data_IF_369616080632
#
_entry.id   IF_369616080632
#
_cell.length_a   1.000
_cell.length_b   1.000
_cell.length_c   1.000
_cell.angle_alpha   90.00
_cell.angle_beta   90.00
_cell.angle_gamma   90.00
#
_symmetry.space_group_name_H-M   'P 1'
#
loop_
_entity.id
_entity.type
_entity.pdbx_description
1 polymer ?
#
# COMPACT_ATOMS: atom_id res chain seq x y z
N UNK A 1 -6.17 -10.81 30.08
CA UNK A 1 -4.39 -9.72 30.64
C UNK A 1 -3.60 -10.04 28.90
N UNK A 2 -3.78 -11.42 28.73
CA UNK A 2 -2.98 -11.66 27.63
C UNK A 2 -3.73 -11.20 26.11
N UNK A 3 -5.30 -11.66 26.17
CA UNK A 3 -6.00 -11.06 25.13
C UNK A 3 -5.93 -9.49 24.92
N UNK A 4 -6.23 -8.63 25.42
CA UNK A 4 -5.30 -7.31 25.22
C UNK A 4 -4.33 -6.66 24.79
N UNK A 5 -2.92 -7.61 25.11
CA UNK A 5 -1.71 -7.28 24.96
C UNK A 5 -1.87 -7.84 23.29
N UNK A 6 -2.38 -9.06 22.79
CA UNK A 6 -2.78 -9.42 21.41
C UNK A 6 -3.10 -8.44 20.98
N UNK A 7 -4.94 -7.80 20.78
CA UNK A 7 -5.47 -7.05 20.51
C UNK A 7 -4.65 -5.34 20.19
N UNK A 8 -3.60 -5.34 21.43
CA UNK A 8 -3.13 -3.55 21.45
C UNK A 8 -1.61 -4.23 20.46
N UNK A 9 -1.25 -5.41 20.02
CA UNK A 9 0.21 -5.20 18.90
C UNK A 9 -0.59 -5.67 17.98
N UNK A 10 -1.79 -6.23 16.91
CA UNK A 10 -2.41 -5.88 15.97
C UNK A 10 -2.83 -4.59 16.12
N UNK A 11 -3.48 -3.67 16.95
CA UNK A 11 -3.63 -2.15 16.36
C UNK A 11 -1.82 -1.25 16.09
N UNK A 12 -1.20 -1.41 16.81
CA UNK A 12 -0.08 -0.90 16.49
C UNK A 12 0.36 -1.42 15.65
N UNK A 13 0.91 -2.99 15.01
CA UNK A 13 1.31 -3.46 14.07
C UNK A 13 0.87 -2.51 12.80
N UNK A 14 -0.63 -2.41 12.80
CA UNK A 14 -1.76 -2.03 11.78
C UNK A 14 -1.60 -0.03 11.79
N UNK A 15 -1.59 0.56 12.72
CA UNK A 15 -1.00 1.43 12.91
C UNK A 15 0.35 1.53 11.77
N UNK A 16 1.13 1.17 12.31
CA UNK A 16 2.60 1.67 11.73
C UNK A 16 2.53 1.31 10.41
N UNK A 17 2.01 0.05 9.71
CA UNK A 17 1.58 -0.08 8.26
C UNK A 17 0.80 1.45 7.58
N UNK A 18 0.06 1.76 8.32
CA UNK A 18 -0.37 3.05 7.86
C UNK A 18 0.79 4.34 7.56
N UNK A 19 1.27 4.57 8.81
CA UNK A 19 2.07 5.53 8.86
C UNK A 19 3.04 5.24 7.99
N UNK A 20 3.97 4.13 7.65
CA UNK A 20 4.79 4.19 6.50
C UNK A 20 4.24 4.35 5.10
N UNK A 21 3.16 3.41 5.00
CA UNK A 21 2.56 4.04 3.83
C UNK A 21 2.08 5.69 3.45
N UNK A 22 2.09 6.46 4.33
CA UNK A 22 1.74 7.47 4.26
C UNK A 22 3.17 8.18 3.83
N UNK A 23 4.05 7.68 4.82
CA UNK A 23 5.78 8.38 4.19
C UNK A 23 6.28 7.78 2.66
N UNK A 24 5.75 6.85 2.11
CA UNK A 24 5.93 6.11 0.90
C UNK A 24 4.85 6.99 -0.12
N UNK A 25 3.68 7.24 0.44
CA UNK A 25 3.24 8.04 -0.49
C UNK A 25 3.54 9.44 -0.82
N UNK A 26 4.57 10.20 0.31
CA UNK A 26 5.25 11.20 -0.39
C UNK A 26 6.24 10.90 -1.48
N UNK A 27 7.09 10.00 -1.59
CA UNK A 27 7.94 9.76 -2.67
C UNK A 27 6.87 10.32 -4.30
N UNK A 28 5.75 9.69 -4.16
CA UNK A 28 5.55 10.38 -5.50
C UNK A 28 5.42 11.57 -5.88
N UNK A 29 5.14 12.64 -5.13
CA UNK A 29 5.40 13.98 -5.12
C UNK A 29 6.94 14.25 -4.89
N UNK A 30 7.68 13.43 -4.51
CA UNK A 30 9.08 13.38 -4.87
C UNK A 30 9.55 13.04 -6.57
N UNK A 31 9.18 12.23 -7.00
CA UNK A 31 9.28 12.11 -8.03
C UNK A 31 9.05 12.84 -9.13
N UNK A 32 7.47 13.46 -8.72
CA UNK A 32 7.06 14.53 -9.70
C UNK A 32 7.55 15.53 -9.96
N UNK A 33 8.40 16.19 -8.78
CA UNK A 33 9.58 17.16 -8.87
C UNK A 33 10.53 17.08 -9.15
N UNK A 34 11.30 15.60 -9.36
CA UNK A 34 12.63 15.66 -10.11
C UNK A 34 12.13 15.04 -11.34
N UNK A 35 11.00 14.53 -11.71
CA UNK A 35 11.27 14.54 -13.68
C UNK A 35 10.54 16.08 -13.76
N UNK A 36 9.51 16.85 -13.33
CA UNK A 36 9.19 18.13 -13.49
C UNK A 36 10.55 19.48 -13.79
N UNK A 37 12.00 18.98 -12.78
CA UNK A 37 13.06 19.70 -12.52
C UNK A 37 13.67 19.49 -14.14
N UNK A 38 14.05 18.01 -14.27
CA UNK A 38 14.53 17.45 -15.71
C UNK A 38 14.17 18.16 -17.07
N UNK A 39 13.03 18.21 -16.92
CA UNK A 39 12.09 18.87 -18.27
C UNK A 39 12.53 20.16 -18.77
N UNK A 40 12.08 20.72 -20.14
CA UNK A 40 12.58 22.48 -19.84
C UNK A 40 11.23 22.93 -19.35
N UNK A 41 11.34 24.25 -19.05
CA UNK A 41 10.14 24.65 -18.21
C UNK A 41 8.51 24.88 -19.15
N UNK A 42 8.90 25.23 -20.22
CA UNK A 42 7.79 24.91 -21.08
C UNK A 42 6.97 23.44 -20.77
N UNK A 43 7.76 22.62 -20.74
CA UNK A 43 6.83 21.05 -20.80
C UNK A 43 6.72 20.58 -19.00
N UNK A 44 7.01 21.97 -18.39
CA UNK A 44 6.55 21.64 -16.48
C UNK A 44 5.19 21.03 -16.17
N UNK A 45 4.47 21.72 -16.81
CA UNK A 45 2.95 21.58 -16.51
C UNK A 45 2.54 20.02 -16.88
N UNK A 46 2.95 19.35 -17.93
CA UNK A 46 2.26 18.50 -18.91
C UNK A 46 2.75 17.04 -18.20
N UNK A 47 4.60 17.24 -17.40
CA UNK A 47 5.11 16.27 -16.85
C UNK A 47 4.37 16.03 -15.41
N UNK A 48 4.05 17.43 -15.22
CA UNK A 48 3.10 17.11 -13.40
C UNK A 48 1.94 16.56 -13.54
N UNK A 49 1.14 16.66 -14.56
CA UNK A 49 -0.30 16.33 -14.97
C UNK A 49 0.08 14.67 -15.51
N UNK A 50 1.13 14.46 -16.07
CA UNK A 50 1.44 12.76 -16.03
C UNK A 50 1.44 12.26 -15.05
N UNK A 51 2.49 12.62 -13.89
CA UNK A 51 2.97 12.02 -12.47
C UNK A 51 1.31 11.84 -12.25
N UNK A 52 0.47 13.17 -11.72
CA UNK A 52 -0.66 12.79 -11.08
C UNK A 52 -1.52 11.37 -11.56
N UNK A 53 -2.03 11.34 -12.61
CA UNK A 53 -2.37 10.84 -13.51
C UNK A 53 -2.19 9.19 -13.46
N UNK A 54 -0.68 8.92 -13.65
CA UNK A 54 0.05 7.93 -13.67
C UNK A 54 -0.36 7.13 -12.19
N UNK A 55 -0.05 8.36 -10.98
CA UNK A 55 -0.67 7.45 -9.59
C UNK A 55 -1.96 7.49 -9.39
N UNK A 56 -3.06 7.88 -10.01
CA UNK A 56 -4.36 7.80 -10.09
C UNK A 56 -4.96 6.38 -10.78
N UNK A 57 -3.85 6.37 -12.06
CA UNK A 57 -4.57 4.56 -13.00
C UNK A 57 -4.06 3.58 -12.10
N UNK A 58 -2.53 4.20 -11.26
CA UNK A 58 -1.91 3.24 -10.77
C UNK A 58 -2.83 2.23 -9.58
N UNK A 59 -3.27 3.06 -8.92
CA UNK A 59 -3.72 2.86 -7.53
C UNK A 59 -5.58 2.44 -7.94
N UNK A 60 -5.85 3.10 -9.09
CA UNK A 60 -7.23 2.01 -9.58
C UNK A 60 -6.93 0.89 -9.98
N UNK A 61 -5.80 0.52 -11.04
CA UNK A 61 -5.83 -0.65 -11.16
C UNK A 61 -4.87 -1.89 -9.89
N UNK A 62 -4.64 -0.99 -9.45
CA UNK A 62 -4.11 -2.12 -8.05
C UNK A 62 -5.46 -2.38 -7.28
N UNK A 63 -6.62 -1.73 -7.10
CA UNK A 63 -7.57 -1.89 -6.57
C UNK A 63 -8.43 -2.93 -7.51
N UNK A 64 -8.51 -2.67 -8.85
CA UNK A 64 -9.45 -3.50 -9.38
C UNK A 64 -8.85 -5.10 -9.30
N UNK A 65 -7.59 -5.08 -10.23
CA UNK A 65 -6.49 -6.57 -10.11
C UNK A 65 -5.32 -6.75 -9.40
N UNK A 66 -4.97 -5.95 -9.59
CA UNK A 66 -3.42 -5.70 -8.81
C UNK A 66 -3.27 -6.54 -6.92
N UNK A 67 -4.14 -6.42 -6.18
CA UNK A 67 -4.44 -6.99 -5.09
C UNK A 67 -4.49 -8.33 -5.28
N UNK A 68 -5.41 -8.37 -6.34
CA UNK A 68 -5.83 -10.10 -6.56
C UNK A 68 -4.90 -10.85 -7.37
N UNK A 69 -4.02 -10.15 -7.76
CA UNK A 69 -2.82 -11.07 -8.58
C UNK A 69 -1.75 -11.15 -7.57
N UNK A 70 -1.23 -10.39 -6.50
CA UNK A 70 0.03 -10.13 -5.82
C UNK A 70 -0.28 -11.28 -4.85
N UNK A 71 -1.26 -10.98 -3.78
CA UNK A 71 -2.00 -12.31 -3.04
C UNK A 71 -3.16 -13.40 -3.03
N UNK A 72 -3.31 -13.08 -4.89
CA UNK A 72 -4.20 -14.67 -5.11
C UNK A 72 -5.39 -14.38 -4.20
N UNK A 73 -6.33 -13.43 -4.52
CA UNK A 73 -7.68 -12.56 -3.66
C UNK A 73 -8.27 -12.76 -4.88
N UNK A 74 -9.77 -12.06 -4.50
CA UNK A 74 -10.65 -11.63 -5.37
C UNK A 74 -10.23 -10.48 -5.93
N UNK A 75 -11.43 -10.05 -7.12
CA UNK A 75 -10.92 -8.74 -8.19
C UNK A 75 -11.66 -7.85 -7.40
N UNK A 76 -11.66 -6.36 -7.41
CA UNK A 76 -12.13 -5.49 -6.62
C UNK A 76 -12.33 -5.63 -5.17
N UNK A 77 -11.23 -6.46 -4.74
CA UNK A 77 -10.73 -6.12 -3.28
C UNK A 77 -12.18 -6.65 -2.13
N UNK A 78 -12.78 -7.70 -3.15
CA UNK A 78 -13.84 -8.34 -2.66
C UNK A 78 -13.65 -9.51 -1.31
N UNK A 79 -14.62 -8.84 -0.24
CA UNK A 79 -13.72 -9.38 1.20
C UNK A 79 -13.05 -8.69 1.88
N UNK A 80 -11.94 -8.27 1.31
CA UNK A 80 -10.97 -7.17 2.32
C UNK A 80 -11.74 -6.04 3.33
N UNK A 81 -13.14 -5.65 3.38
CA UNK A 81 -13.80 -5.01 4.14
C UNK A 81 -14.59 -5.68 5.23
N UNK A 82 -14.68 -7.36 5.04
CA UNK A 82 -14.68 -8.14 6.18
C UNK A 82 -13.49 -8.18 7.33
N UNK A 83 -13.45 -7.58 8.46
CA UNK A 83 -12.53 -7.19 8.96
C UNK A 83 -12.67 -8.56 9.79
N UNK A 84 -12.98 -9.82 10.30
CA UNK A 84 -12.93 -10.46 11.05
C UNK A 84 -11.46 -10.54 12.73
N UNK A 85 -11.52 -9.48 13.11
CA UNK A 85 -10.52 -9.42 14.28
C UNK A 85 -10.71 -10.68 14.95
N UNK A 86 -11.85 -11.37 15.47
CA UNK A 86 -11.18 -12.69 16.31
C UNK A 86 -10.69 -13.57 15.14
N UNK A 87 -11.51 -13.85 13.80
CA UNK A 87 -11.15 -14.98 13.09
C UNK A 87 -9.61 -14.52 13.11
N UNK A 88 -9.07 -13.53 12.47
CA UNK A 88 -7.58 -13.18 12.30
C UNK A 88 -6.57 -13.92 13.26
N UNK A 89 -7.51 -12.95 14.58
CA UNK A 89 -6.35 -13.18 15.53
C UNK A 89 -6.16 -14.68 16.06
N UNK A 90 -7.33 -15.77 15.89
CA UNK A 90 -7.37 -16.85 15.58
C UNK A 90 -6.60 -18.01 14.81
N UNK A 91 -6.72 -17.50 13.50
CA UNK A 91 -5.66 -18.19 12.33
C UNK A 91 -4.23 -17.84 13.23
N UNK A 92 -3.62 -16.61 13.49
CA UNK A 92 -2.69 -16.58 13.65
C UNK A 92 -2.11 -17.13 15.63
N UNK A 93 -2.98 -17.16 15.81
CA UNK A 93 -2.50 -18.02 17.17
C UNK A 93 -2.01 -19.95 17.13
N UNK A 94 -3.12 -20.04 15.70
CA UNK A 94 -3.19 -21.39 15.42
C UNK A 94 -1.51 -21.57 14.76
N UNK A 95 -0.78 -20.68 14.30
CA UNK A 95 0.56 -20.83 13.81
C UNK A 95 1.46 -21.27 14.55
N UNK A 96 2.67 -22.18 14.02
CA UNK A 96 3.59 -22.87 15.49
C UNK A 96 4.62 -21.97 16.00
N UNK A 97 5.12 -20.42 15.68
CA UNK A 97 5.54 -19.04 16.45
C UNK A 97 4.33 -18.34 17.20
N UNK A 98 2.84 -18.95 16.95
CA UNK A 98 2.01 -18.35 17.83
C UNK A 98 2.17 -16.51 17.16
N UNK A 99 1.84 -15.71 18.13
CA UNK A 99 2.46 -14.09 18.45
C UNK A 99 3.69 -13.85 18.52
N UNK A 100 4.37 -14.99 19.01
CA UNK A 100 6.09 -13.84 18.49
C UNK A 100 6.40 -14.87 17.19
N UNK A 101 5.34 -14.71 16.06
CA UNK A 101 5.93 -15.17 14.51
C UNK A 101 5.56 -14.03 14.18
N UNK A 102 6.30 -12.88 13.74
CA UNK A 102 5.96 -11.98 12.65
C UNK A 102 4.94 -11.07 13.06
N UNK A 103 4.81 -10.11 12.30
CA UNK A 103 4.13 -8.74 12.56
C UNK A 103 2.47 -9.17 12.19
N UNK A 104 1.46 -8.65 12.97
CA UNK A 104 -0.03 -9.14 13.16
C UNK A 104 -0.45 -7.67 12.52
N UNK A 105 -1.23 -7.63 11.23
CA UNK A 105 -2.06 -6.67 10.85
C UNK A 105 -3.13 -6.63 10.18
N UNK A 106 -4.04 -5.84 9.40
CA UNK A 106 -5.24 -5.64 8.47
C UNK A 106 -4.89 -5.92 7.53
N UNK A 107 -5.42 -7.35 7.36
CA UNK A 107 -5.56 -7.18 5.31
C UNK A 107 -5.50 -5.69 4.78
N UNK A 108 -6.56 -4.79 5.37
CA UNK A 108 -6.28 -3.43 4.35
C UNK A 108 -5.63 -2.77 4.44
N UNK A 109 -4.65 -2.90 5.39
CA UNK A 109 -3.51 -1.73 5.70
C UNK A 109 -2.23 -2.27 5.50
N UNK A 110 -2.42 -3.29 4.63
CA UNK A 110 -1.62 -3.91 3.53
C UNK A 110 -1.85 -3.90 2.46
N UNK A 111 -3.51 -3.49 2.10
CA UNK A 111 -3.70 -2.78 0.44
C UNK A 111 -3.00 -1.34 0.63
N UNK A 112 -2.97 -0.94 1.36
CA UNK A 112 -2.88 0.64 1.44
C UNK A 112 -1.19 0.85 1.48
N UNK A 113 -0.75 0.07 1.81
CA UNK A 113 0.82 -0.24 1.97
C UNK A 113 1.22 -0.30 0.78
N UNK A 114 0.86 -1.64 0.00
CA UNK A 114 0.87 -2.19 -1.41
C UNK A 114 1.03 -1.22 -2.24
N UNK A 115 -0.36 -0.55 -2.58
CA UNK A 115 -0.89 0.27 -3.75
C UNK A 115 0.29 1.57 -3.43
N UNK A 116 0.53 2.31 -2.77
CA UNK A 116 1.63 3.23 -2.50
C UNK A 116 3.06 2.85 -3.23
N UNK A 117 3.16 1.12 -3.19
CA UNK A 117 4.23 0.65 -3.36
C UNK A 117 4.44 0.84 -4.92
N UNK A 118 3.11 0.05 -5.39
CA UNK A 118 3.44 -0.26 -6.77
C UNK A 118 3.21 1.14 -7.36
N UNK A 119 2.46 2.29 -7.14
CA UNK A 119 2.08 3.54 -7.53
C UNK A 119 3.46 4.17 -7.90
N UNK A 120 4.55 3.72 -6.68
CA UNK A 120 5.90 4.16 -6.83
C UNK A 120 6.72 3.61 -7.88
N UNK A 121 6.85 2.37 -8.47
CA UNK A 121 6.92 1.46 -9.53
C UNK A 121 7.17 1.94 -10.66
N UNK A 122 5.65 2.63 -10.61
CA UNK A 122 5.24 3.21 -12.33
C UNK A 122 5.54 4.42 -11.96
N UNK A 123 5.71 5.20 -11.34
CA UNK A 123 6.53 6.46 -11.79
C UNK A 123 8.10 5.84 -11.49
N UNK A 124 8.80 4.92 -11.52
CA UNK A 124 10.40 5.14 -11.88
C UNK A 124 10.33 4.52 -13.39
N UNK A 125 9.23 3.63 -14.06
CA UNK A 125 8.89 3.56 -15.49
C UNK A 125 8.92 4.72 -16.07
N UNK A 126 7.57 5.70 -15.51
CA UNK A 126 7.56 7.13 -16.59
C UNK A 126 8.58 7.86 -16.59
N UNK A 127 9.45 7.75 -15.56
CA UNK A 127 10.62 8.98 -15.75
C UNK A 127 11.82 8.46 -16.41
N UNK A 128 11.63 6.74 -16.88
CA UNK A 128 12.80 6.60 -17.81
C UNK A 128 11.96 6.81 -19.11
N UNK A 129 11.17 6.78 -19.15
CA UNK A 129 9.91 7.22 -20.55
C UNK A 129 9.95 8.42 -20.81
N UNK A 130 10.20 9.33 -20.12
CA UNK A 130 9.54 11.12 -19.85
C UNK A 130 10.78 11.55 -20.71
#
# INVERSE_FOLDING_TARGET
MESNVFHLQYAIDTFYFLVCGALVMWMAAGFAMLESGLVRAKNTTEILTKNVALFAVACTMYLICGYAIMYGGNIFLSGIADVDVDGVLGDFASREDGFTGGSIYSGASDFFFQVVFVATCMSIVSGAVA
#
